data_IF_780611849264
#
_entry.id   IF_780611849264
#
_cell.length_a   1.000
_cell.length_b   1.000
_cell.length_c   1.000
_cell.angle_alpha   90.00
_cell.angle_beta   90.00
_cell.angle_gamma   90.00
#
_symmetry.space_group_name_H-M   'P 1'
#
loop_
_entity.id
_entity.type
_entity.pdbx_description
1 polymer ?
#
# COMPACT_ATOMS: atom_id res chain seq x y z
N UNK A 1 -22.28 8.38 -14.44
CA UNK A 1 -21.29 8.13 -13.04
C UNK A 1 -21.48 9.74 -12.97
N UNK A 2 -22.36 9.88 -11.45
CA UNK A 2 -21.58 11.55 -11.16
C UNK A 2 -20.62 11.80 -10.91
N UNK A 3 -20.90 12.98 -11.02
CA UNK A 3 -19.16 14.16 -10.96
C UNK A 3 -18.59 13.93 -9.12
N UNK A 4 -19.71 13.46 -8.25
CA UNK A 4 -19.14 13.32 -7.45
C UNK A 4 -18.61 11.75 -6.36
N UNK A 5 -18.72 10.85 -7.35
CA UNK A 5 -18.32 9.22 -7.10
C UNK A 5 -16.72 9.31 -7.63
N UNK A 6 -16.61 9.86 -8.77
CA UNK A 6 -15.39 10.13 -9.54
C UNK A 6 -14.51 11.12 -8.62
N UNK A 7 -15.10 11.76 -8.00
CA UNK A 7 -14.14 12.86 -7.10
C UNK A 7 -14.05 11.72 -5.81
N UNK A 8 -15.08 10.79 -5.43
CA UNK A 8 -14.90 10.21 -4.14
C UNK A 8 -13.71 9.14 -4.34
N UNK A 9 -14.52 8.30 -5.55
CA UNK A 9 -13.50 7.37 -6.58
C UNK A 9 -11.48 7.63 -6.00
N UNK A 10 -11.41 8.98 -6.91
CA UNK A 10 -9.98 9.38 -6.73
C UNK A 10 -9.90 9.57 -5.19
N UNK A 11 -10.62 9.83 -4.50
CA UNK A 11 -10.06 10.48 -2.98
C UNK A 11 -9.77 9.03 -2.50
N UNK A 12 -10.63 8.39 -2.20
CA UNK A 12 -10.16 6.84 -1.96
C UNK A 12 -8.89 5.94 -2.59
N UNK A 13 -8.81 6.07 -3.56
CA UNK A 13 -7.57 6.02 -4.56
C UNK A 13 -6.34 6.17 -3.91
N UNK A 14 -6.48 7.95 -3.40
CA UNK A 14 -5.03 8.34 -3.13
C UNK A 14 -4.85 8.05 -1.45
N UNK A 15 -5.96 7.74 -0.78
CA UNK A 15 -5.83 6.88 0.29
C UNK A 15 -5.38 5.92 0.99
N UNK A 16 -5.68 4.81 -0.17
CA UNK A 16 -5.02 3.32 -0.09
C UNK A 16 -3.72 3.29 -0.94
N UNK A 17 -3.48 4.77 -1.48
CA UNK A 17 -1.67 4.73 -2.16
C UNK A 17 -1.36 5.05 -1.11
N UNK A 18 -1.32 6.07 -0.52
CA UNK A 18 -0.48 6.77 1.12
C UNK A 18 -0.58 5.22 1.89
N UNK A 19 -1.60 4.66 1.78
CA UNK A 19 -1.43 3.93 3.07
C UNK A 19 -0.31 2.63 2.64
N UNK A 20 -0.54 2.14 1.06
CA UNK A 20 0.34 1.04 0.92
C UNK A 20 2.03 1.79 1.11
N UNK A 21 2.04 2.75 0.55
CA UNK A 21 3.73 3.74 0.76
C UNK A 21 3.57 3.91 2.50
N UNK A 22 3.32 4.18 3.18
CA UNK A 22 3.67 3.58 4.96
C UNK A 22 3.38 2.70 5.28
N UNK A 23 2.92 1.73 4.22
CA UNK A 23 3.32 -0.26 4.89
C UNK A 23 4.99 -0.57 4.51
N UNK A 24 4.89 -0.20 3.38
CA UNK A 24 6.12 0.02 2.73
C UNK A 24 7.69 0.33 2.81
N UNK A 25 7.06 1.91 3.93
CA UNK A 25 8.25 2.38 4.59
C UNK A 25 8.20 1.96 6.01
N UNK A 26 7.56 1.20 6.46
CA UNK A 26 7.33 0.15 7.85
C UNK A 26 8.38 -1.02 7.33
N UNK A 27 8.08 -1.50 6.39
CA UNK A 27 8.76 -2.83 5.99
C UNK A 27 10.37 -2.25 5.76
N UNK A 28 10.49 -1.22 5.17
CA UNK A 28 12.00 -0.68 4.87
C UNK A 28 12.52 -0.38 6.08
N UNK A 29 11.79 -0.01 6.93
CA UNK A 29 12.76 0.59 8.52
C UNK A 29 12.82 -0.62 9.67
N UNK A 30 11.88 -1.78 9.04
CA UNK A 30 12.32 -2.97 10.02
C UNK A 30 13.35 -3.99 9.54
N UNK A 31 13.49 -4.24 8.21
CA UNK A 31 14.04 -4.37 7.28
C UNK A 31 15.56 -3.93 7.28
N UNK A 32 15.80 -2.64 7.54
CA UNK A 32 17.09 -2.23 7.76
C UNK A 32 17.22 -2.05 9.43
N UNK A 33 16.73 -2.37 10.16
CA UNK A 33 17.37 -3.07 11.74
C UNK A 33 17.84 -4.35 11.99
N UNK A 34 17.53 -4.87 10.63
CA UNK A 34 18.30 -6.44 10.85
C UNK A 34 19.54 -6.21 9.69
N UNK A 35 20.81 -7.05 10.02
CA UNK A 35 21.95 -7.81 9.21
C UNK A 35 20.71 -8.53 8.32
N UNK A 36 21.91 -7.98 7.33
CA UNK A 36 21.64 -8.44 5.75
C UNK A 36 21.48 -9.90 5.25
N UNK A 37 22.74 -10.38 6.31
CA UNK A 37 22.89 -12.00 5.99
C UNK A 37 21.87 -12.71 7.05
N UNK A 38 21.18 -11.85 7.88
CA UNK A 38 19.62 -12.64 8.84
C UNK A 38 18.50 -12.53 8.05
N UNK A 39 18.11 -13.94 8.21
CA UNK A 39 16.81 -13.47 7.68
C UNK A 39 15.65 -12.41 7.91
N UNK A 40 15.05 -12.09 7.28
CA UNK A 40 13.88 -11.05 7.81
C UNK A 40 12.73 -11.44 8.30
N UNK A 41 12.31 -10.49 9.32
CA UNK A 41 11.13 -10.94 10.70
C UNK A 41 10.03 -11.00 9.52
N UNK A 42 8.97 -12.12 9.77
CA UNK A 42 8.07 -12.55 9.26
C UNK A 42 6.71 -11.19 9.26
N UNK A 43 7.03 -9.99 9.92
CA UNK A 43 6.27 -8.26 10.11
C UNK A 43 6.59 -8.31 8.59
N UNK A 44 7.99 -7.77 8.05
CA UNK A 44 8.33 -7.38 7.16
C UNK A 44 7.97 -7.88 6.02
N UNK A 45 7.11 -9.09 5.79
CA UNK A 45 6.63 -9.84 4.31
C UNK A 45 5.38 -9.47 4.73
N UNK A 46 4.88 -9.30 5.88
CA UNK A 46 3.27 -8.85 6.27
C UNK A 46 2.66 -7.45 5.79
N UNK A 47 4.02 -6.81 6.17
CA UNK A 47 3.79 -5.37 5.55
C UNK A 47 3.82 -5.06 4.03
N UNK A 48 4.95 -5.45 3.38
CA UNK A 48 4.93 -5.55 1.85
C UNK A 48 3.83 -6.39 1.25
N UNK A 49 3.24 -7.32 1.87
CA UNK A 49 2.14 -8.02 1.58
C UNK A 49 0.41 -6.95 1.57
N UNK A 50 1.06 -6.49 2.64
CA UNK A 50 -0.33 -5.31 2.96
C UNK A 50 0.11 -4.03 2.32
N UNK A 51 0.94 -3.70 1.45
CA UNK A 51 0.85 -2.71 0.60
C UNK A 51 0.91 -3.11 -0.69
N UNK A 52 0.88 -4.76 -1.06
CA UNK A 52 0.39 -5.01 -2.42
C UNK A 52 -1.34 -5.12 -2.78
N UNK A 53 -1.83 -5.49 -1.67
CA UNK A 53 -3.07 -5.64 -1.54
C UNK A 53 -3.97 -4.34 -1.43
N UNK A 54 -2.86 -3.09 -1.02
CA UNK A 54 -3.93 -1.72 -0.62
C UNK A 54 -3.68 -1.08 -2.45
N UNK A 55 -2.55 -1.72 -2.88
CA UNK A 55 -2.25 -1.28 -4.55
C UNK A 55 -2.88 -1.71 -5.38
N UNK A 56 -3.27 -3.31 -5.03
CA UNK A 56 -4.30 -3.50 -6.15
C UNK A 56 -6.06 -2.94 -5.98
N UNK A 57 -6.15 -3.31 -4.60
CA UNK A 57 -7.05 -2.25 -4.49
C UNK A 57 -7.54 -0.74 -4.94
N UNK A 58 -6.76 -0.19 -4.91
CA UNK A 58 -6.70 1.59 -5.82
C UNK A 58 -6.66 1.75 -6.97
N UNK A 59 -5.93 0.58 -7.60
CA UNK A 59 -5.95 0.06 -9.01
C UNK A 59 -7.42 -0.07 -9.75
N UNK A 60 -7.97 -1.22 -9.25
CA UNK A 60 -9.96 -0.98 -9.11
C UNK A 60 -10.33 0.16 -9.56
N UNK A 61 -9.63 1.41 -8.35
CA UNK A 61 -10.40 2.58 -8.88
C UNK A 61 -9.83 3.42 -9.86
N UNK A 62 -8.68 2.76 -10.65
CA UNK A 62 -8.59 3.55 -12.34
C UNK A 62 -9.49 3.17 -13.39
N UNK A 63 -10.13 1.72 -12.96
CA UNK A 63 -10.88 0.71 -13.82
C UNK A 63 -12.33 1.46 -14.15
N UNK A 64 -12.53 2.52 -12.93
CA UNK A 64 -13.76 2.70 -12.53
C UNK A 64 -14.16 4.12 -12.89
N UNK A 65 -12.94 4.93 -13.39
CA UNK A 65 -12.87 6.27 -13.62
C UNK A 65 -12.95 6.23 -15.04
#
# INVERSE_FOLDING_TARGET
MDTSDTTMAAKLRAILLELARREDDSAATEAAAIPYWSPAPPTVLGHRTAAALLRNAADQFLAVS
#
